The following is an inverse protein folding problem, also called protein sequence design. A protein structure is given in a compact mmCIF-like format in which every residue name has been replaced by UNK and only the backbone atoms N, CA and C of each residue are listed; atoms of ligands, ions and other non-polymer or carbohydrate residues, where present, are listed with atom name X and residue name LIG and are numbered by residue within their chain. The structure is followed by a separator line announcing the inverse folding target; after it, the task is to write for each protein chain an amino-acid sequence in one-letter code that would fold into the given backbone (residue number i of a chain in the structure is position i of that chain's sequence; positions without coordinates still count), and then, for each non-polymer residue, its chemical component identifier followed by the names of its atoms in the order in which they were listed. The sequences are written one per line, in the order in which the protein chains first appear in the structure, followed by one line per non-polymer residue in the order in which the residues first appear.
data_IF_707328271330
#
_entry.id   IF_707328271330
#
_cell.length_a   1.000
_cell.length_b   1.000
_cell.length_c   1.000
_cell.angle_alpha   90.00
_cell.angle_beta   90.00
_cell.angle_gamma   90.00
#
_symmetry.space_group_name_H-M   'P 1'
#
loop_
_entity.id
_entity.type
_entity.pdbx_description
1 polymer ?
#
# COMPACT_ATOMS: atom_id res chain seq x y z
N UNK A 1 4.68 5.13 34.46
CA UNK A 1 5.59 4.65 32.83
C UNK A 1 4.97 5.17 31.85
N UNK A 2 6.14 5.72 30.77
CA UNK A 2 5.54 6.06 29.44
C UNK A 2 4.92 5.15 28.76
N UNK A 3 4.46 5.83 27.63
CA UNK A 3 3.42 4.11 26.79
C UNK A 3 4.29 4.05 26.17
N UNK A 4 4.45 2.26 25.69
CA UNK A 4 5.10 1.62 24.75
C UNK A 4 4.37 1.76 23.26
N UNK A 5 4.91 2.56 22.53
CA UNK A 5 4.26 2.62 21.10
C UNK A 5 5.28 2.06 20.43
N UNK A 6 4.28 0.76 19.28
CA UNK A 6 5.39 0.81 18.33
C UNK A 6 4.59 0.92 16.68
N UNK A 7 5.40 1.03 15.77
CA UNK A 7 4.51 1.42 14.76
C UNK A 7 5.07 -0.06 13.46
N UNK A 8 3.53 0.03 12.41
CA UNK A 8 3.60 -1.17 11.75
C UNK A 8 5.03 -1.33 10.92
N UNK A 9 5.61 -3.15 10.85
CA UNK A 9 6.62 -3.12 10.06
C UNK A 9 6.48 -2.31 8.27
N UNK A 10 5.02 -2.74 7.72
CA UNK A 10 5.24 -2.27 6.95
C UNK A 10 4.91 -0.88 6.18
N UNK A 11 3.38 -0.10 7.20
CA UNK A 11 3.02 1.12 6.45
C UNK A 11 3.99 2.40 7.70
N UNK A 12 4.90 1.98 8.29
CA UNK A 12 5.70 3.00 8.80
C UNK A 12 4.80 3.24 10.08
N UNK A 13 3.66 3.73 10.00
CA UNK A 13 2.41 4.63 10.93
C UNK A 13 2.18 3.16 12.38
N UNK A 14 1.73 3.90 13.48
CA UNK A 14 1.75 3.47 14.67
C UNK A 14 0.50 2.44 14.95
N UNK A 15 0.74 1.64 16.08
CA UNK A 15 0.29 0.49 16.08
C UNK A 15 -1.01 1.16 17.42
N UNK A 16 -1.53 2.26 17.46
CA UNK A 16 -2.12 3.15 18.05
C UNK A 16 -3.35 3.93 17.45
N UNK A 17 -3.90 4.41 18.24
CA UNK A 17 -5.08 5.23 17.83
C UNK A 17 -5.56 6.94 18.69
N UNK A 18 -4.76 8.05 18.44
CA UNK A 18 -4.38 9.35 19.30
C UNK A 18 -5.93 9.88 19.53
N UNK A 19 -6.65 9.38 18.58
CA UNK A 19 -8.11 10.41 18.86
C UNK A 19 -8.96 9.76 19.76
N UNK A 20 -8.84 8.81 20.46
CA UNK A 20 -9.79 7.97 21.37
C UNK A 20 -11.06 7.83 21.07
N UNK A 21 -11.23 7.64 19.90
CA UNK A 21 -12.75 7.52 19.23
C UNK A 21 -13.42 6.02 19.55
N UNK A 22 -14.34 6.31 20.28
CA UNK A 22 -15.03 4.88 20.76
C UNK A 22 -15.17 3.24 20.13
N UNK A 23 -14.98 3.74 19.00
CA UNK A 23 -14.92 2.71 17.33
C UNK A 23 -13.39 2.27 17.65
N UNK A 24 -13.33 0.39 17.93
CA UNK A 24 -12.61 -0.16 17.38
C UNK A 24 -11.37 0.34 15.72
N UNK A 25 -10.59 0.91 15.92
CA UNK A 25 -10.18 1.62 14.87
C UNK A 25 -8.76 0.40 14.34
N UNK A 26 -9.03 0.67 13.47
CA UNK A 26 -8.05 -0.14 11.86
C UNK A 26 -6.51 -0.17 12.93
N UNK A 27 -6.30 1.15 13.38
CA UNK A 27 -4.98 1.43 13.68
C UNK A 27 -4.83 1.07 15.11
N UNK A 28 -5.69 0.09 15.72
CA UNK A 28 -5.71 -0.75 16.91
C UNK A 28 -5.48 -2.45 16.63
N UNK A 29 -5.75 -2.60 15.37
CA UNK A 29 -5.78 -3.91 15.15
C UNK A 29 -4.47 -4.51 14.20
N UNK A 30 -3.83 -5.21 14.91
CA UNK A 30 -2.75 -5.78 14.12
C UNK A 30 -2.17 -7.27 14.30
N UNK A 31 -1.47 -7.29 13.77
CA UNK A 31 -0.65 -9.29 13.44
C UNK A 31 0.47 -9.13 13.78
N UNK A 32 0.65 -10.20 14.55
CA UNK A 32 2.56 -10.75 14.65
C UNK A 32 3.25 -11.75 13.50
N UNK A 33 4.21 -11.33 12.98
CA UNK A 33 5.04 -12.52 12.70
C UNK A 33 5.98 -12.71 13.65
N UNK A 34 6.03 -13.95 14.28
CA UNK A 34 6.51 -13.92 15.47
C UNK A 34 7.74 -15.26 15.17
N UNK A 35 8.60 -15.49 15.65
CA UNK A 35 9.37 -16.87 15.95
C UNK A 35 9.13 -17.13 17.11
N UNK A 36 8.69 -18.91 17.44
CA UNK A 36 8.81 -19.88 18.61
C UNK A 36 9.75 -20.57 18.26
N UNK A 37 9.97 -21.69 19.37
CA UNK A 37 11.00 -22.56 19.56
C UNK A 37 10.37 -23.97 18.31
N UNK A 38 9.23 -23.84 18.19
CA UNK A 38 8.76 -24.64 16.91
C UNK A 38 8.57 -24.27 15.17
N UNK A 39 8.91 -22.59 15.70
CA UNK A 39 9.57 -22.23 13.91
C UNK A 39 8.80 -20.84 13.45
N UNK A 40 8.49 -20.34 12.64
CA UNK A 40 8.10 -18.94 12.66
C UNK A 40 6.33 -19.26 12.02
N UNK A 41 5.62 -18.40 12.55
CA UNK A 41 4.11 -18.10 12.69
C UNK A 41 3.90 -16.29 12.61
N UNK A 42 2.55 -16.82 11.86
CA UNK A 42 1.78 -15.33 12.13
C UNK A 42 0.55 -15.20 12.90
N UNK A 43 0.51 -14.75 13.79
CA UNK A 43 -0.67 -14.68 14.61
C UNK A 43 -2.19 -14.58 14.10
N UNK A 44 -3.16 -14.60 15.41
CA UNK A 44 -4.54 -14.29 14.98
C UNK A 44 -4.76 -12.55 14.84
N UNK A 45 -4.98 -12.05 14.55
CA UNK A 45 -5.83 -10.51 14.97
C UNK A 45 -5.74 -9.77 16.18
N UNK A 46 -5.06 -9.10 16.95
CA UNK A 46 -5.24 -8.78 18.19
C UNK A 46 -5.58 -7.26 18.00
N UNK A 47 -6.04 -6.85 19.70
CA UNK A 47 -6.15 -4.89 19.63
C UNK A 47 -5.47 -4.40 20.25
N UNK A 48 -4.75 -3.35 19.98
CA UNK A 48 -3.91 -2.79 20.71
C UNK A 48 -4.31 -1.75 21.89
N UNK A 49 -5.16 -1.80 22.69
CA UNK A 49 -5.88 -0.98 23.71
C UNK A 49 -5.28 0.08 24.29
N UNK A 50 -4.23 -0.89 25.14
CA UNK A 50 -3.77 -0.29 26.55
C UNK A 50 -2.20 -0.33 26.65
N UNK A 51 -1.73 0.66 25.69
CA UNK A 51 -0.34 0.96 25.87
C UNK A 51 0.67 1.29 26.86
N UNK A 52 0.05 1.54 28.46
CA UNK A 52 0.18 1.94 29.28
C UNK A 52 0.70 0.89 30.04
N UNK A 53 0.43 -0.29 29.56
CA UNK A 53 0.67 -1.45 30.31
C UNK A 53 1.69 -2.17 29.01
N UNK A 54 2.24 -1.70 28.45
CA UNK A 54 2.88 -2.34 27.19
C UNK A 54 3.25 -4.12 26.85
N UNK A 55 2.20 -4.31 27.08
CA UNK A 55 1.72 -5.88 27.25
C UNK A 55 0.95 -6.34 25.62
N UNK A 56 1.72 -6.79 25.11
CA UNK A 56 0.82 -7.57 23.15
C UNK A 56 0.19 -8.78 23.50
N UNK A 57 -1.17 -8.71 23.39
CA UNK A 57 -1.60 -9.96 23.68
C UNK A 57 -2.56 -10.03 22.04
N UNK A 58 -2.15 -11.14 21.40
CA UNK A 58 -2.41 -11.88 20.62
C UNK A 58 -3.03 -13.09 20.24
N UNK A 59 -3.97 -13.13 19.50
CA UNK A 59 -3.78 -15.02 19.33
C UNK A 59 -2.86 -16.21 18.71
N UNK A 60 -2.65 -17.36 18.94
CA UNK A 60 -1.49 -18.05 18.28
C UNK A 60 -2.37 -18.28 17.08
N UNK A 61 -3.66 -18.58 16.95
CA UNK A 61 -4.22 -19.35 15.81
C UNK A 61 -4.24 -17.71 14.71
N UNK A 62 -4.00 -18.46 13.00
CA UNK A 62 -4.07 -17.03 12.51
C UNK A 62 -5.48 -16.78 11.95
N UNK A 63 -6.20 -17.65 12.43
CA UNK A 63 -7.78 -17.14 11.73
C UNK A 63 -8.68 -16.59 12.57
N UNK A 64 -8.08 -16.39 13.73
CA UNK A 64 -9.08 -16.40 15.33
C UNK A 64 -8.34 -14.59 15.31
N UNK A 65 -9.71 -13.82 15.77
CA UNK A 65 -9.39 -12.33 16.31
C UNK A 65 -9.70 -12.03 17.87
N UNK A 66 -9.44 -10.99 18.23
CA UNK A 66 -9.36 -10.68 19.53
C UNK A 66 -11.16 -10.84 20.00
N UNK A 67 -11.93 -10.39 18.94
CA UNK A 67 -13.23 -10.38 19.50
C UNK A 67 -14.60 -11.52 19.19
N UNK A 68 -13.92 -12.13 18.78
CA UNK A 68 -14.40 -13.53 18.39
C UNK A 68 -14.84 -14.40 19.80
N UNK A 69 -16.26 -14.66 19.42
CA UNK A 69 -17.38 -15.11 20.29
C UNK A 69 -16.77 -16.35 21.40
N UNK A 70 -16.26 -16.71 22.34
CA UNK A 70 -15.86 -17.47 23.17
C UNK A 70 -14.00 -17.76 23.43
N UNK A 71 -13.49 -17.10 23.07
CA UNK A 71 -12.59 -16.56 23.56
C UNK A 71 -11.94 -15.63 24.60
N UNK A 72 -10.85 -16.43 25.68
CA UNK A 72 -10.50 -15.58 26.67
C UNK A 72 -9.30 -15.57 26.14
N UNK A 73 -8.06 -14.42 26.41
CA UNK A 73 -7.12 -13.90 26.22
C UNK A 73 -6.25 -14.36 27.40
N UNK A 74 -5.16 -15.16 27.72
CA UNK A 74 -4.83 -15.10 28.98
C UNK A 74 -2.66 -14.70 29.12
N UNK A 75 -1.86 -14.48 30.24
CA UNK A 75 -0.84 -14.36 29.54
C UNK A 75 -0.02 -15.28 28.89
N UNK A 76 -0.30 -16.34 28.53
CA UNK A 76 -0.04 -17.17 27.40
C UNK A 76 -0.10 -16.53 26.20
N UNK A 77 -0.80 -15.88 26.05
CA UNK A 77 -1.35 -15.29 24.19
C UNK A 77 -0.21 -13.87 24.39
N UNK A 78 0.36 -13.42 25.47
CA UNK A 78 1.51 -12.31 25.74
C UNK A 78 2.76 -12.68 24.36
N UNK A 79 3.11 -11.72 23.69
CA UNK A 79 3.97 -11.87 22.73
C UNK A 79 4.60 -10.73 22.95
N UNK A 80 6.36 -11.11 23.30
CA UNK A 80 7.24 -10.15 23.11
C UNK A 80 7.28 -9.28 21.53
N UNK A 81 7.52 -8.27 21.20
CA UNK A 81 7.30 -7.45 19.84
C UNK A 81 8.26 -6.62 19.90
N UNK A 82 9.26 -6.40 18.91
CA UNK A 82 10.16 -5.43 18.24
C UNK A 82 10.97 -5.14 19.45
N UNK A 83 11.29 -4.33 19.87
CA UNK A 83 12.16 -4.08 21.20
C UNK A 83 12.50 -4.70 22.57
N UNK A 84 11.50 -5.49 22.35
CA UNK A 84 10.87 -5.80 23.56
C UNK A 84 11.95 -7.69 23.33
N UNK A 85 12.26 -7.55 25.02
CA UNK A 85 13.21 -8.89 25.15
C UNK A 85 11.91 -10.17 24.42
N UNK A 86 12.53 -11.08 24.41
CA UNK A 86 11.48 -12.20 24.09
C UNK A 86 11.04 -12.92 25.26
N UNK A 87 9.64 -13.29 25.00
CA UNK A 87 8.67 -13.78 26.12
C UNK A 87 8.76 -14.90 26.15
N UNK A 88 9.01 -16.49 26.96
CA UNK A 88 8.87 -17.46 26.76
C UNK A 88 9.59 -18.26 25.50
N UNK A 89 10.37 -17.85 25.06
CA UNK A 89 11.50 -17.72 23.68
C UNK A 89 10.64 -17.61 22.30
N UNK A 90 9.46 -16.91 22.49
CA UNK A 90 8.65 -16.32 21.93
C UNK A 90 9.15 -14.83 21.74
N UNK A 91 9.67 -14.34 20.05
CA UNK A 91 9.81 -12.58 19.82
C UNK A 91 8.83 -12.23 18.20
N UNK A 92 8.68 -11.38 17.97
CA UNK A 92 8.25 -11.01 16.94
C UNK A 92 8.12 -9.04 16.38
N UNK A 93 7.26 -9.13 15.22
CA UNK A 93 7.39 -7.98 14.67
C UNK A 93 5.68 -7.76 14.14
N UNK A 94 5.30 -6.47 14.26
CA UNK A 94 3.73 -5.79 14.33
C UNK A 94 3.62 -5.48 12.91
N UNK A 95 2.46 -5.68 12.79
CA UNK A 95 2.16 -5.25 11.45
C UNK A 95 0.40 -4.46 11.53
N UNK A 96 0.15 -3.48 11.07
CA UNK A 96 -1.52 -3.08 11.06
C UNK A 96 -2.08 -4.68 10.39
N UNK A 97 -3.15 -5.20 11.05
CA UNK A 97 -4.26 -5.92 10.54
C UNK A 97 -4.38 -5.72 8.86
N UNK A 98 -4.99 -4.56 8.41
CA UNK A 98 -5.30 -4.22 7.03
C UNK A 98 -3.93 -3.77 6.19
N UNK A 99 -2.65 -3.88 6.57
CA UNK A 99 -1.27 -4.08 6.15
C UNK A 99 -1.28 -5.57 5.68
N UNK A 100 -1.34 -6.04 6.60
CA UNK A 100 -0.87 -7.69 6.36
C UNK A 100 -2.39 -8.34 5.14
N UNK A 101 -3.15 -7.90 5.48
CA UNK A 101 -4.42 -8.03 3.81
C UNK A 101 -3.82 -7.65 2.61
N UNK A 102 -3.50 -6.29 2.91
CA UNK A 102 -2.39 -6.36 1.46
C UNK A 102 -1.45 -6.64 1.12
N UNK A 103 -0.45 -7.23 1.98
CA UNK A 103 0.28 -7.94 1.85
C UNK A 103 0.05 -9.10 1.42
N UNK A 104 -0.56 -9.66 1.88
CA UNK A 104 -1.29 -11.27 1.58
C UNK A 104 -1.98 -11.14 -0.05
N UNK A 105 -2.49 -9.83 -0.31
CA UNK A 105 -2.88 -9.84 -1.69
C UNK A 105 -1.60 -9.33 -2.72
N UNK A 106 -0.85 -9.08 -2.56
CA UNK A 106 0.37 -8.59 -3.54
C UNK A 106 0.96 -10.41 -3.78
N UNK A 107 1.06 -11.22 -2.63
CA UNK A 107 1.24 -12.08 -2.83
C UNK A 107 0.86 -13.27 -3.17
N UNK A 108 -1.08 -13.20 -3.15
CA UNK A 108 -1.82 -14.54 -4.09
C UNK A 108 -1.77 -14.81 -5.50
N UNK A 109 -1.49 -15.67 -6.06
CA UNK A 109 -1.64 -16.93 -5.12
C UNK A 109 -0.71 -17.80 -4.70
N UNK A 110 0.94 -16.92 -4.40
CA UNK A 110 1.59 -17.64 -3.60
C UNK A 110 1.37 -17.32 -1.94
N UNK A 111 1.69 -18.35 -1.29
CA UNK A 111 2.33 -17.65 0.29
C UNK A 111 3.30 -16.68 0.82
N UNK A 112 2.89 -15.77 1.46
CA UNK A 112 3.82 -15.00 2.06
C UNK A 112 5.12 -16.04 2.28
N UNK A 113 6.34 -15.66 2.21
CA UNK A 113 7.58 -16.35 3.04
C UNK A 113 7.95 -16.36 4.27
N UNK A 114 7.28 -16.57 5.25
CA UNK A 114 7.17 -15.84 6.92
C UNK A 114 8.17 -15.97 7.35
N UNK A 115 9.13 -17.27 6.65
CA UNK A 115 10.56 -17.29 7.59
C UNK A 115 11.63 -16.11 6.69
N UNK A 116 11.62 -16.14 5.47
CA UNK A 116 12.48 -14.55 5.12
C UNK A 116 11.78 -13.74 5.56
N UNK A 117 10.53 -13.37 5.64
CA UNK A 117 9.92 -11.89 6.13
C UNK A 117 10.60 -11.69 7.16
N UNK A 118 10.94 -12.75 8.68
CA UNK A 118 11.14 -12.87 9.72
C UNK A 118 12.67 -12.28 9.87
N UNK A 119 13.60 -12.74 8.93
CA UNK A 119 14.74 -12.32 8.72
C UNK A 119 15.28 -11.14 8.31
N UNK A 120 14.24 -11.25 7.48
CA UNK A 120 14.48 -9.42 6.79
C UNK A 120 13.81 -8.19 7.96
N UNK A 121 12.67 -8.63 8.58
CA UNK A 121 12.50 -7.60 9.88
C UNK A 121 13.48 -7.55 11.17
N UNK A 122 14.49 -8.74 11.07
CA UNK A 122 15.43 -9.30 11.99
C UNK A 122 16.71 -8.44 12.10
N UNK A 123 16.79 -9.01 10.77
CA UNK A 123 17.98 -7.64 10.10
C UNK A 123 17.49 -6.12 9.83
N UNK A 124 16.79 -5.79 9.97
CA UNK A 124 16.66 -4.30 10.02
C UNK A 124 17.15 -3.49 11.11
N UNK A 125 17.29 -2.81 11.29
CA UNK A 125 18.10 -1.55 12.51
C UNK A 125 16.61 -1.13 13.27
N UNK A 126 16.73 -1.32 14.29
CA UNK A 126 15.46 -0.48 15.34
C UNK A 126 16.66 0.80 16.41
N UNK A 127 16.12 1.97 15.18
CA UNK A 127 16.62 2.86 15.60
C UNK A 127 16.19 3.74 17.32
N UNK A 128 17.46 3.93 18.51
CA UNK A 128 16.87 3.94 19.94
C UNK A 128 15.45 4.56 20.02
N UNK A 129 15.50 5.68 19.62
CA UNK A 129 14.00 7.21 19.48
C UNK A 129 13.25 6.84 18.35
N UNK A 130 13.16 5.80 17.94
CA UNK A 130 12.27 5.35 16.69
C UNK A 130 11.12 4.30 17.52
N UNK A 131 10.11 4.77 17.39
CA UNK A 131 8.53 3.44 17.35
C UNK A 131 8.83 2.57 16.37
N UNK A 132 9.35 1.97 15.45
CA UNK A 132 9.62 1.35 14.30
C UNK A 132 11.09 0.67 14.39
N UNK A 133 10.93 -0.54 12.82
CA UNK A 133 12.72 -0.69 12.02
C UNK A 133 12.68 0.86 11.18
N UNK A 134 13.87 0.91 10.52
CA UNK A 134 14.26 1.57 10.10
C UNK A 134 14.29 0.27 8.18
N UNK A 135 13.89 0.43 7.64
CA UNK A 135 13.78 -0.01 6.20
C UNK A 135 14.74 0.77 4.91
N UNK A 136 15.83 1.52 6.03
CA UNK A 136 16.27 3.17 4.72
C UNK A 136 15.67 3.70 3.56
N UNK A 137 14.16 3.89 3.77
CA UNK A 137 13.11 4.72 3.46
C UNK A 137 12.32 5.57 4.04
N UNK A 138 11.39 6.36 3.49
CA UNK A 138 10.91 7.34 4.42
C UNK A 138 9.41 6.92 4.52
N UNK A 139 8.77 6.01 4.38
CA UNK A 139 7.52 5.24 4.65
C UNK A 139 6.68 5.30 3.28
N UNK A 140 7.04 6.13 2.03
CA UNK A 140 6.12 7.26 1.88
C UNK A 140 5.65 8.25 2.15
N UNK A 141 6.88 8.98 2.54
CA UNK A 141 6.49 10.69 3.38
C UNK A 141 5.71 10.26 4.39
N UNK A 142 6.07 9.25 5.17
CA UNK A 142 5.27 9.23 6.83
C UNK A 142 6.62 10.20 7.84
N UNK A 143 8.09 9.63 7.75
CA UNK A 143 8.95 10.10 7.97
C UNK A 143 9.95 10.67 7.39
N UNK A 144 11.03 11.61 8.26
CA UNK A 144 12.19 11.85 7.27
C UNK A 144 13.67 11.39 7.41
N UNK A 145 13.81 11.28 6.60
CA UNK A 145 15.71 10.48 6.40
C UNK A 145 16.65 11.50 6.25
N UNK A 146 17.31 12.09 7.83
CA UNK A 146 18.23 13.18 7.96
C UNK A 146 19.53 12.69 7.23
N UNK A 147 20.26 12.85 5.81
CA UNK A 147 21.18 12.88 5.31
C UNK A 147 22.41 14.11 5.89
N UNK A 148 21.93 15.14 5.93
CA UNK A 148 23.24 15.86 5.95
C UNK A 148 23.46 16.49 7.01
N UNK A 149 22.30 16.37 8.43
CA UNK A 149 22.83 16.69 9.92
C UNK A 149 22.91 15.72 10.86
N UNK A 150 23.13 14.32 10.37
CA UNK A 150 23.06 13.28 11.22
C UNK A 150 24.53 12.31 11.03
N UNK A 151 24.90 12.21 12.45
CA UNK A 151 26.28 10.71 12.00
C UNK A 151 25.54 9.48 11.55
N UNK A 152 27.19 8.59 10.84
CA UNK A 152 26.72 7.78 10.88
C UNK A 152 25.89 6.92 11.65
N UNK A 153 26.08 7.03 13.29
CA UNK A 153 26.01 6.45 14.70
C UNK A 153 24.47 6.77 15.20
N UNK A 154 23.84 7.96 14.45
CA UNK A 154 22.78 8.21 14.82
C UNK A 154 21.62 7.94 14.38
N UNK A 155 20.23 8.21 14.89
CA UNK A 155 19.16 7.44 14.76
C UNK A 155 18.56 8.71 13.02
N UNK A 156 18.62 8.46 11.88
CA UNK A 156 18.36 9.38 11.14
C UNK A 156 16.92 9.40 10.81
N UNK A 157 16.33 8.90 11.74
CA UNK A 157 14.51 8.94 11.36
C UNK A 157 13.92 10.01 12.37
N UNK A 158 13.30 10.41 11.42
CA UNK A 158 12.38 11.87 11.99
C UNK A 158 10.86 11.88 11.91
N UNK A 159 10.22 11.54 12.99
CA UNK A 159 8.95 11.54 12.68
C UNK A 159 8.38 12.68 11.58
N UNK A 160 8.02 12.83 10.83
CA UNK A 160 6.96 14.28 10.26
C UNK A 160 5.90 14.51 11.37
N UNK A 161 5.38 15.72 11.19
CA UNK A 161 4.08 17.01 11.65
C UNK A 161 2.96 16.07 11.19
N UNK A 162 2.00 15.87 12.45
CA UNK A 162 1.08 15.05 12.71
C UNK A 162 0.18 16.27 11.50
N UNK A 163 0.54 17.22 10.97
CA UNK A 163 -0.46 17.90 10.36
C UNK A 163 -0.16 18.01 9.03
N UNK A 164 0.81 17.01 8.29
CA UNK A 164 0.97 16.42 6.81
C UNK A 164 -0.15 15.90 6.55
N UNK A 165 -0.88 16.01 5.19
CA UNK A 165 -1.68 15.46 4.14
C UNK A 165 -1.25 13.92 4.50
N UNK A 166 -0.02 13.61 4.27
CA UNK A 166 0.61 12.40 4.15
C UNK A 166 -0.26 11.54 5.74
N UNK A 167 0.47 11.77 6.87
CA UNK A 167 -0.11 11.40 8.39
C UNK A 167 -1.65 11.71 8.42
N UNK A 168 -2.39 13.07 7.94
CA UNK A 168 -3.98 12.73 7.67
C UNK A 168 -4.02 11.49 7.21
N UNK A 169 -3.83 11.03 5.57
CA UNK A 169 -4.39 10.40 5.03
C UNK A 169 -3.71 9.01 5.29
N UNK A 170 -2.48 8.91 6.32
CA UNK A 170 -2.39 7.29 6.70
C UNK A 170 -2.83 7.04 7.86
N UNK A 171 -3.92 7.59 8.54
CA UNK A 171 -5.01 7.29 9.71
C UNK A 171 -6.41 6.64 8.75
N UNK A 172 -6.61 6.84 7.28
CA UNK A 172 -7.66 6.22 6.55
C UNK A 172 -7.31 4.74 6.17
N UNK A 173 -8.48 3.89 6.53
CA UNK A 173 -7.92 2.12 6.53
C UNK A 173 -7.78 2.50 5.15
N UNK A 174 -6.53 1.46 5.05
CA UNK A 174 -5.67 0.97 3.14
C UNK A 174 -6.30 0.00 2.45
N UNK A 175 -7.26 -0.89 3.92
CA UNK A 175 -7.80 -1.99 3.20
C UNK A 175 -9.46 -1.83 2.72
N UNK A 176 -9.67 -1.40 3.76
CA UNK A 176 -11.71 -1.42 3.56
C UNK A 176 -11.86 0.19 3.40
N UNK A 177 -12.06 0.54 1.94
CA UNK A 177 -12.25 1.80 1.20
C UNK A 177 -13.45 1.96 1.06
N UNK A 178 -14.56 2.09 1.66
CA UNK A 178 -16.09 2.20 1.04
C UNK A 178 -16.55 2.61 0.01
N UNK A 179 -15.32 3.69 -0.05
CA UNK A 179 -15.47 4.84 -1.52
C UNK A 179 -15.58 4.32 -3.20
N UNK A 180 -14.55 3.26 -3.07
CA UNK A 180 -14.24 2.47 -4.35
C UNK A 180 -15.34 1.73 -4.96
N UNK A 181 -16.35 1.36 -3.54
CA UNK A 181 -17.39 0.93 -4.13
C UNK A 181 -18.21 1.58 -5.14
N UNK A 182 -18.30 3.32 -4.48
CA UNK A 182 -19.09 4.45 -5.50
C UNK A 182 -17.82 4.36 -6.88
N UNK A 183 -16.71 4.22 -6.39
CA UNK A 183 -16.10 4.67 -7.74
C UNK A 183 -16.22 3.62 -8.56
N UNK A 184 -16.61 2.72 -8.52
CA UNK A 184 -16.95 1.86 -9.61
C UNK A 184 -18.36 1.58 -10.11
N UNK A 185 -18.98 2.02 -9.55
CA UNK A 185 -20.95 2.22 -9.99
C UNK A 185 -20.76 3.57 -10.47
N UNK A 186 -20.17 4.52 -10.44
CA UNK A 186 -20.31 5.67 -10.99
C UNK A 186 -20.59 5.84 -12.70
N UNK A 187 -21.61 5.94 -12.82
CA UNK A 187 -21.43 5.81 -14.70
C UNK A 187 -20.76 7.09 -15.17
N UNK A 188 -19.89 6.30 -16.53
CA UNK A 188 -18.83 7.43 -16.75
C UNK A 188 -19.33 8.68 -17.27
N UNK A 189 -18.83 9.50 -17.21
CA UNK A 189 -19.72 10.82 -17.97
C UNK A 189 -18.92 10.45 -18.96
N UNK A 190 -19.79 10.41 -20.69
CA UNK A 190 -18.97 10.59 -22.06
C UNK A 190 -17.69 11.04 -21.74
N UNK A 191 -16.74 10.35 -23.12
CA UNK A 191 -15.52 11.05 -22.97
C UNK A 191 -15.74 12.43 -23.95
N UNK A 192 -15.17 13.30 -23.43
CA UNK A 192 -15.64 14.49 -24.44
C UNK A 192 -15.15 14.24 -25.74
N UNK A 193 -16.31 14.24 -26.51
CA UNK A 193 -16.22 13.68 -27.88
C UNK A 193 -14.67 14.28 -28.34
N UNK A 194 -13.82 13.78 -28.83
CA UNK A 194 -12.24 14.27 -29.49
C UNK A 194 -13.34 14.93 -30.75
N UNK A 195 -12.90 16.29 -30.41
CA UNK A 195 -12.68 16.92 -32.01
C UNK A 195 -12.03 16.55 -33.05
N UNK A 196 -12.39 15.81 -33.78
CA UNK A 196 -11.69 15.31 -34.73
C UNK A 196 -10.46 16.23 -35.15
N UNK A 197 -9.26 15.45 -35.08
CA UNK A 197 -8.34 16.93 -34.89
C UNK A 197 -8.08 16.95 -36.73
N UNK A 198 -8.65 17.99 -37.13
CA UNK A 198 -8.81 17.89 -38.59
C UNK A 198 -7.27 18.21 -39.16
N UNK A 199 -6.61 17.21 -40.08
CA UNK A 199 -5.55 17.20 -40.73
C UNK A 199 -5.48 18.01 -41.06
N UNK A 200 -4.76 18.84 -40.59
CA UNK A 200 -3.97 20.10 -41.24
C UNK A 200 -2.86 20.62 -40.86
N UNK A 201 -1.32 20.16 -41.09
CA UNK A 201 -0.41 20.06 -40.56
C UNK A 201 1.00 18.99 -41.26
N UNK A 202 1.35 19.52 -42.89
CA UNK A 202 1.78 19.24 -43.30
C UNK A 202 3.74 19.32 -42.55
N UNK A 203 3.80 18.12 -41.95
CA UNK A 203 5.17 17.93 -41.18
C UNK A 203 5.16 16.09 -42.16
N UNK A 204 6.32 16.18 -43.12
CA UNK A 204 6.03 14.85 -43.92
C UNK A 204 6.02 13.52 -43.06
N UNK A 205 5.24 13.04 -43.71
CA UNK A 205 4.70 11.57 -43.23
C UNK A 205 5.43 10.42 -43.22
N UNK A 206 7.34 11.18 -43.96
CA UNK A 206 8.35 10.23 -43.83
C UNK A 206 9.19 9.68 -43.04
N UNK A 207 9.03 10.01 -41.87
CA UNK A 207 10.45 10.20 -40.46
C UNK A 207 9.70 9.41 -39.59
N UNK A 208 8.13 9.30 -39.19
CA UNK A 208 7.59 8.31 -38.15
C UNK A 208 7.27 6.84 -38.72
N UNK A 209 8.03 5.93 -38.59
CA UNK A 209 8.25 5.04 -38.81
C UNK A 209 7.05 3.85 -37.78
N UNK A 210 6.51 4.48 -36.92
CA UNK A 210 5.70 3.89 -35.91
C UNK A 210 4.17 3.92 -36.71
N UNK A 211 3.72 4.78 -37.78
CA UNK A 211 2.47 4.76 -38.64
C UNK A 211 2.73 3.43 -39.76
N UNK A 212 3.67 3.21 -39.88
CA UNK A 212 3.70 1.67 -40.82
C UNK A 212 3.28 0.43 -39.68
N UNK A 213 3.07 1.00 -38.67
CA UNK A 213 2.87 -0.41 -37.89
C UNK A 213 0.83 -0.81 -37.91
N UNK A 214 0.40 -1.45 -37.61
CA UNK A 214 -0.39 -2.26 -37.28
C UNK A 214 -1.14 -1.41 -36.04
N UNK A 215 -2.50 -0.93 -36.10
CA UNK A 215 -2.88 -0.29 -34.38
C UNK A 215 -2.73 -1.04 -33.55
N UNK A 216 -3.08 -2.20 -33.61
CA UNK A 216 -2.96 -3.88 -32.39
C UNK A 216 -1.23 -3.77 -32.18
N UNK A 217 -0.62 -3.54 -32.95
CA UNK A 217 1.03 -3.51 -32.53
C UNK A 217 1.39 -2.21 -31.69
N UNK A 218 0.62 -1.19 -32.09
CA UNK A 218 0.98 0.21 -31.35
C UNK A 218 0.31 0.35 -30.03
N UNK A 219 -0.85 -0.38 -30.28
CA UNK A 219 -1.59 -0.56 -28.71
C UNK A 219 -0.76 -1.78 -27.42
N UNK A 220 -0.26 -2.74 -27.97
CA UNK A 220 0.27 -3.34 -27.21
C UNK A 220 1.60 -2.73 -26.85
N UNK A 221 2.82 -1.98 -27.75
CA UNK A 221 3.77 -1.50 -27.65
C UNK A 221 3.41 -0.55 -26.35
N UNK A 222 2.66 0.76 -26.25
CA UNK A 222 2.06 1.45 -25.57
C UNK A 222 1.43 0.75 -23.98
N UNK A 223 1.12 -0.64 -24.04
CA UNK A 223 0.34 -1.93 -22.76
C UNK A 223 1.66 -1.74 -21.94
N UNK A 224 2.53 -2.02 -22.97
CA UNK A 224 4.34 -2.43 -22.09
C UNK A 224 4.68 -1.20 -21.17
N UNK A 225 4.21 0.44 -21.77
CA UNK A 225 5.01 1.45 -21.69
C UNK A 225 4.13 2.07 -20.46
N UNK A 226 4.96 2.85 -19.19
CA UNK A 226 4.18 3.24 -17.74
C UNK A 226 3.46 4.64 -18.78
N UNK A 227 2.11 4.51 -18.05
CA UNK A 227 1.37 5.68 -18.52
C UNK A 227 2.13 7.51 -18.39
N UNK A 228 3.47 7.38 -18.29
CA UNK A 228 4.09 8.83 -18.40
C UNK A 228 4.98 8.48 -19.70
N UNK A 229 5.36 7.72 -20.36
CA UNK A 229 6.05 7.43 -21.37
C UNK A 229 5.16 7.50 -22.63
N UNK A 230 3.77 6.72 -22.21
CA UNK A 230 3.38 6.92 -23.36
C UNK A 230 2.51 8.41 -23.91
N UNK A 231 1.94 9.15 -22.42
CA UNK A 231 1.76 10.57 -22.32
C UNK A 231 3.14 10.98 -23.18
N UNK A 232 4.57 10.51 -23.28
CA UNK A 232 5.35 11.46 -23.55
C UNK A 232 5.68 11.37 -25.55
N UNK A 233 5.37 9.93 -25.61
CA UNK A 233 5.22 8.92 -26.74
C UNK A 233 4.09 9.62 -27.67
N UNK A 234 3.28 9.53 -26.97
CA UNK A 234 2.09 10.65 -27.95
C UNK A 234 2.57 12.07 -28.35
N UNK A 235 3.46 12.80 -27.41
CA UNK A 235 4.27 14.18 -28.23
C UNK A 235 5.05 14.15 -29.09
N UNK A 236 5.88 13.43 -29.00
CA UNK A 236 6.82 12.55 -29.79
C UNK A 236 6.30 12.14 -31.34
N UNK A 237 5.06 11.16 -31.10
CA UNK A 237 4.89 10.16 -32.43
C UNK A 237 3.08 10.89 -32.44
N UNK A 238 2.65 10.96 -33.83
CA UNK A 238 1.53 10.94 -34.14
C UNK A 238 0.53 9.63 -34.07
N UNK A 239 1.83 8.70 -34.52
CA UNK A 239 0.73 7.44 -34.39
C UNK A 239 0.31 6.60 -33.10
N UNK A 240 0.52 7.29 -32.27
CA UNK A 240 0.09 7.05 -30.69
C UNK A 240 -1.21 7.99 -30.31
N UNK A 241 -1.97 8.93 -31.02
CA UNK A 241 -2.59 9.92 -30.39
C UNK A 241 -3.92 9.19 -29.89
N UNK A 242 -4.27 8.04 -30.62
CA UNK A 242 -5.43 7.31 -29.92
C UNK A 242 -5.02 6.41 -29.18
N UNK A 243 -4.22 6.34 -28.79
CA UNK A 243 -3.70 5.80 -27.65
C UNK A 243 -4.70 6.03 -26.43
N UNK A 244 -4.98 7.31 -26.23
CA UNK A 244 -5.14 7.98 -24.99
C UNK A 244 -7.02 7.59 -25.09
N UNK A 245 -7.64 7.48 -26.28
CA UNK A 245 -9.01 6.98 -26.14
C UNK A 245 -9.20 5.54 -26.25
N UNK A 246 -8.15 4.63 -25.98
CA UNK A 246 -8.35 2.78 -26.01
C UNK A 246 -8.50 2.55 -24.68
N UNK A 247 -9.44 1.68 -24.63
CA UNK A 247 -10.26 0.66 -23.47
C UNK A 247 -9.24 0.14 -22.56
N UNK A 248 -8.98 -0.38 -24.15
CA UNK A 248 -7.66 -1.49 -23.79
C UNK A 248 -6.45 -1.20 -22.76
N UNK A 249 -5.91 0.11 -23.20
CA UNK A 249 -4.63 0.65 -22.67
C UNK A 249 -4.82 1.07 -21.34
N UNK A 250 -6.33 1.56 -21.25
CA UNK A 250 -6.49 2.05 -19.65
C UNK A 250 -7.05 1.16 -18.78
N UNK A 251 -7.14 -0.27 -19.63
CA UNK A 251 -7.44 -1.41 -18.71
C UNK A 251 -6.49 -2.03 -18.27
N UNK A 252 -5.55 -2.02 -19.01
CA UNK A 252 -3.49 -2.34 -18.73
C UNK A 252 -3.58 -1.45 -17.55
N UNK A 253 -3.48 -0.63 -17.37
CA UNK A 253 -3.17 0.12 -15.74
C UNK A 253 -3.54 -0.55 -14.78
N UNK A 254 -4.20 -1.29 -14.72
CA UNK A 254 -5.00 -2.22 -13.64
C UNK A 254 -4.74 -3.40 -13.45
N UNK A 255 -4.16 -3.75 -14.38
CA UNK A 255 -3.54 -4.93 -14.08
C UNK A 255 -2.60 -5.35 -12.54
N UNK A 256 -1.97 -6.35 -12.27
CA UNK A 256 -1.23 -6.91 -11.43
C UNK A 256 0.40 -6.22 -11.99
N UNK A 257 0.85 -5.51 -11.37
CA UNK A 257 2.23 -4.94 -11.56
C UNK A 257 1.86 -3.58 -12.54
N UNK A 258 1.26 -3.11 -12.65
CA UNK A 258 0.88 -1.94 -13.04
C UNK A 258 0.42 -0.29 -12.70
N UNK A 259 -0.03 0.80 -13.34
CA UNK A 259 0.40 1.27 -12.75
C UNK A 259 -0.85 1.78 -11.57
N UNK A 260 -1.80 1.50 -11.39
CA UNK A 260 -3.10 0.96 -10.77
C UNK A 260 -3.02 -0.07 -9.82
N UNK A 261 -2.32 -1.36 -9.51
CA UNK A 261 -2.42 -2.52 -9.19
C UNK A 261 -2.82 -2.30 -7.56
N UNK A 262 -2.38 -1.14 -7.30
CA UNK A 262 -3.36 -1.12 -5.70
C UNK A 262 -5.16 -1.06 -5.70
N UNK A 263 -5.14 -0.73 -6.84
CA UNK A 263 -7.04 -0.78 -6.87
C UNK A 263 -7.39 -2.56 -7.64
N UNK A 264 -7.44 -3.41 -6.99
CA UNK A 264 -7.57 -4.75 -7.19
C UNK A 264 -8.82 -4.98 -7.53
N UNK A 265 -9.68 -4.43 -7.09
CA UNK A 265 -11.38 -4.85 -6.91
C UNK A 265 -11.68 -4.98 -8.49
N UNK A 266 -10.71 -4.54 -9.40
CA UNK A 266 -10.78 -4.72 -10.86
C UNK A 266 -10.87 -5.73 -11.66
N UNK A 267 -9.75 -6.56 -11.00
CA UNK A 267 -8.78 -7.60 -11.61
C UNK A 267 -10.19 -8.65 -12.00
N UNK A 268 -10.98 -8.83 -10.82
CA UNK A 268 -12.10 -9.66 -11.09
C UNK A 268 -13.25 -9.64 -11.76
N UNK A 269 -13.53 -8.25 -12.17
CA UNK A 269 -14.45 -8.01 -12.76
C UNK A 269 -14.89 -7.75 -14.25
N UNK A 270 -15.77 -8.52 -14.51
CA UNK A 270 -16.23 -8.50 -16.13
C UNK A 270 -17.04 -7.76 -16.40
N UNK A 271 -17.58 -6.21 -16.08
CA UNK A 271 -18.06 -5.34 -16.05
C UNK A 271 -17.30 -4.28 -17.19
N UNK A 272 -18.55 -4.22 -18.32
CA UNK A 272 -17.92 -3.21 -18.99
C UNK A 272 -17.77 -1.41 -18.37
N UNK A 273 -16.60 -0.69 -18.10
CA UNK A 273 -16.42 -0.31 -17.93
C UNK A 273 -15.65 1.13 -18.50
N UNK A 274 -15.71 2.49 -18.17
CA UNK A 274 -14.84 3.09 -19.04
C UNK A 274 -13.09 3.25 -17.67
N UNK A 275 -12.07 2.83 -18.22
CA UNK A 275 -11.50 2.44 -17.62
C UNK A 275 -10.46 3.70 -17.69
N UNK A 276 -10.52 4.74 -18.62
CA UNK A 276 -9.74 6.20 -18.90
C UNK A 276 -10.80 7.20 -18.13
N UNK A 277 -11.54 6.69 -17.40
CA UNK A 277 -12.47 7.45 -16.63
C UNK A 277 -12.26 7.13 -15.00
N UNK A 278 -12.02 6.67 -14.93
CA UNK A 278 -11.30 5.23 -13.81
C UNK A 278 -10.53 5.72 -13.13
N UNK A 279 -9.37 5.79 -14.20
CA UNK A 279 -7.87 6.09 -14.05
C UNK A 279 -7.87 7.54 -13.51
N UNK A 280 -8.50 8.67 -14.46
CA UNK A 280 -8.55 9.79 -14.05
C UNK A 280 -9.22 9.72 -12.18
N UNK A 281 -10.46 9.62 -11.86
CA UNK A 281 -10.95 9.44 -10.49
C UNK A 281 -9.87 8.64 -9.41
N UNK A 282 -8.71 8.15 -10.23
CA UNK A 282 -8.06 7.00 -9.09
C UNK A 282 -6.59 7.81 -8.97
N UNK A 283 -6.75 9.18 -9.56
CA UNK A 283 -5.25 9.88 -9.77
C UNK A 283 -5.61 10.85 -7.82
N UNK A 284 -4.34 11.10 -7.67
CA UNK A 284 -3.65 11.13 -6.14
C UNK A 284 -4.42 12.90 -5.94
N UNK A 285 -4.45 13.67 -7.07
CA UNK A 285 -5.72 14.86 -6.71
C UNK A 285 -7.38 14.80 -6.13
N UNK A 286 -7.49 13.51 -7.27
CA UNK A 286 -9.27 13.26 -6.94
C UNK A 286 -9.47 12.04 -6.20
N UNK A 287 -8.39 11.38 -5.65
CA UNK A 287 -8.74 10.04 -4.81
C UNK A 287 -9.32 10.27 -3.61
N UNK A 288 -10.19 8.91 -3.09
CA UNK A 288 -10.01 8.98 -1.63
C UNK A 288 -9.49 8.75 -0.76
N UNK A 289 -9.22 9.54 0.31
CA UNK A 289 -7.45 9.13 1.74
C UNK A 289 -7.23 8.04 1.73
N UNK A 290 -8.42 6.94 1.85
CA UNK A 290 -8.03 5.41 2.22
C UNK A 290 -7.67 4.85 1.03
N UNK A 291 -7.83 5.25 -0.24
CA UNK A 291 -7.29 5.03 -1.70
C UNK A 291 -5.69 5.63 -1.67
N UNK A 292 -5.59 6.72 -1.76
CA UNK A 292 -4.23 7.31 -1.25
C UNK A 292 -3.26 6.40 -0.18
N UNK A 293 -3.66 6.29 1.24
CA UNK A 293 -3.09 5.22 1.75
C UNK A 293 -2.71 3.77 1.51
N UNK A 294 -3.38 3.57 0.71
CA UNK A 294 -3.49 2.04 -0.12
C UNK A 294 -2.15 2.29 -0.96
N UNK A 295 -2.28 2.99 -2.04
CA UNK A 295 -1.16 3.20 -3.08
C UNK A 295 -0.01 3.61 -2.52
N UNK A 296 0.32 4.81 -1.48
CA UNK A 296 1.42 4.31 -0.32
C UNK A 296 2.40 3.15 -0.32
N UNK A 297 1.10 2.63 0.87
CA UNK A 297 1.44 1.08 0.78
C UNK A 297 1.98 0.29 0.20
N UNK A 298 1.24 0.33 -0.95
CA UNK A 298 1.33 -1.04 -2.19
C UNK A 298 2.38 -0.48 -2.94
N UNK A 299 2.89 0.67 -3.19
CA UNK A 299 4.51 1.54 -3.42
C UNK A 299 5.11 0.72 -2.31
N UNK A 300 5.15 0.76 -1.18
CA UNK A 300 5.98 -0.28 -0.24
C UNK A 300 6.25 -1.66 -0.15
N UNK A 301 5.15 -2.28 -0.68
CA UNK A 301 4.87 -3.91 -1.21
C UNK A 301 5.87 -4.21 -2.30
N UNK A 302 6.02 -3.31 -3.02
CA UNK A 302 6.69 -3.42 -4.66
C UNK A 302 8.14 -3.15 -4.76
#
# INVERSE_FOLDING_TARGET
MSPVIYSCVLCGYYIWDFEETSSESWLQQFRALYSSPTGTWVSGVGLYNNPRGGVWIVPSDSGVRWNDAGTSFSGQDELAVMKQHATHGRHGFVFHEACWSLLQHVYNPEAIPLARLLEVCKSLPFPLQASGVSWGHDYGGLVFLDYENSYPWEDRLIERDEVSITCQRARENPYDVPEIQRLLKERSQSPPRGKELSSSGSITEREDCFVGLPWEIREEMAVYLSSADVLSLRRASRAFVHIFSSQHFWASRFKANADRAFFFETQNSQERRDWRSLYRRTNDALGPPGLQNRKRIWALIQ
#
